data_IF_145606669798
#
_entry.id   IF_145606669798
#
_cell.length_a   1.000
_cell.length_b   1.000
_cell.length_c   1.000
_cell.angle_alpha   90.00
_cell.angle_beta   90.00
_cell.angle_gamma   90.00
#
_symmetry.space_group_name_H-M   'P 1'
#
loop_
_entity.id
_entity.type
_entity.pdbx_description
1 polymer ?
#
# COMPACT_ATOMS: atom_id res chain seq x y z
N UNK A 1 1.74 -17.71 -10.04
CA UNK A 1 2.34 -17.18 -9.92
C UNK A 1 2.97 -16.69 -11.10
N UNK A 2 4.17 -15.74 -11.02
CA UNK A 2 4.26 -14.72 -11.96
C UNK A 2 6.29 -14.77 -12.19
N UNK A 3 6.70 -15.17 -13.21
CA UNK A 3 8.51 -14.97 -12.71
C UNK A 3 8.56 -14.58 -14.24
N UNK A 4 9.30 -13.29 -13.81
CA UNK A 4 10.04 -12.23 -14.83
C UNK A 4 11.24 -12.99 -15.41
N UNK A 5 11.75 -12.99 -16.58
CA UNK A 5 13.30 -12.65 -16.78
C UNK A 5 13.31 -11.82 -18.01
N UNK A 6 14.08 -10.41 -17.92
CA UNK A 6 14.39 -9.79 -18.55
C UNK A 6 15.49 -9.72 -19.26
N UNK A 7 16.37 -11.01 -19.35
CA UNK A 7 17.41 -11.21 -19.79
C UNK A 7 17.36 -12.48 -21.11
N UNK A 8 15.45 -12.37 -21.56
CA UNK A 8 15.45 -13.65 -22.45
C UNK A 8 15.80 -13.05 -23.71
N UNK A 9 16.38 -13.82 -24.20
CA UNK A 9 17.02 -13.93 -25.97
C UNK A 9 15.55 -13.93 -26.57
N UNK A 10 15.50 -13.26 -28.20
CA UNK A 10 14.76 -13.83 -28.73
C UNK A 10 15.50 -14.01 -30.30
N UNK A 11 15.19 -15.14 -30.84
CA UNK A 11 16.17 -15.51 -31.71
C UNK A 11 14.69 -14.81 -32.68
N UNK A 12 15.28 -13.64 -33.92
CA UNK A 12 14.56 -13.34 -34.82
C UNK A 12 13.93 -13.84 -35.98
N UNK A 13 13.24 -14.00 -36.46
CA UNK A 13 12.69 -14.35 -37.90
C UNK A 13 13.19 -13.82 -39.27
N UNK A 14 14.61 -15.23 -38.95
CA UNK A 14 15.11 -14.76 -40.30
C UNK A 14 16.38 -14.39 -40.21
N UNK A 15 17.16 -14.76 -39.28
CA UNK A 15 19.09 -14.82 -38.92
C UNK A 15 19.26 -13.87 -39.16
N UNK A 16 19.10 -12.90 -39.01
CA UNK A 16 19.89 -11.20 -37.99
C UNK A 16 20.41 -11.68 -36.66
N UNK A 17 21.43 -10.79 -36.18
CA UNK A 17 22.34 -10.66 -35.05
C UNK A 17 20.88 -10.60 -34.03
N UNK A 18 21.65 -11.51 -32.94
CA UNK A 18 20.53 -11.98 -31.98
C UNK A 18 20.28 -10.92 -30.93
N UNK A 19 18.88 -10.45 -30.44
CA UNK A 19 18.42 -9.34 -30.12
C UNK A 19 18.53 -9.20 -28.45
N UNK A 20 19.99 -9.13 -27.95
CA UNK A 20 19.83 -9.09 -26.19
C UNK A 20 19.23 -9.19 -25.38
N UNK A 21 18.68 -9.31 -24.73
CA UNK A 21 17.86 -9.33 -23.72
C UNK A 21 16.22 -8.18 -23.61
N UNK A 22 15.40 -8.66 -24.69
CA UNK A 22 14.01 -8.04 -25.01
C UNK A 22 13.21 -8.47 -23.49
N UNK A 23 13.65 -9.78 -23.36
CA UNK A 23 13.11 -10.35 -21.76
C UNK A 23 11.62 -10.26 -22.16
N UNK A 24 11.19 -11.66 -20.95
CA UNK A 24 9.66 -11.99 -21.09
C UNK A 24 9.07 -11.96 -19.70
N UNK A 25 7.87 -12.99 -19.65
CA UNK A 25 7.18 -13.02 -18.13
C UNK A 25 6.23 -14.18 -18.26
N UNK A 26 6.62 -15.28 -17.39
CA UNK A 26 6.23 -16.58 -17.42
C UNK A 26 4.93 -17.09 -16.32
N UNK A 27 4.03 -16.94 -16.69
CA UNK A 27 2.72 -17.39 -16.05
C UNK A 27 2.94 -18.88 -15.53
N UNK A 28 2.60 -19.35 -14.23
CA UNK A 28 2.71 -20.54 -13.74
C UNK A 28 1.27 -20.58 -12.68
N UNK A 29 0.28 -21.56 -13.00
CA UNK A 29 -0.64 -21.63 -12.50
C UNK A 29 -0.53 -23.20 -11.70
N UNK A 30 -1.24 -23.02 -9.86
CA UNK A 30 -1.63 -23.99 -9.25
C UNK A 30 -2.48 -25.08 -9.53
N UNK A 31 -2.02 -26.39 -9.69
CA UNK A 31 -3.11 -27.24 -10.03
C UNK A 31 -2.59 -28.83 -9.37
N UNK A 32 -4.00 -29.04 -8.39
CA UNK A 32 -3.37 -30.31 -7.39
C UNK A 32 -2.19 -30.12 -6.91
N UNK A 33 -1.68 -28.99 -6.20
CA UNK A 33 -0.61 -29.02 -5.73
C UNK A 33 0.58 -28.87 -5.94
N UNK A 34 0.33 -29.04 -8.33
CA UNK A 34 1.87 -28.82 -8.88
C UNK A 34 1.65 -27.12 -9.82
N UNK A 35 2.66 -26.81 -9.45
CA UNK A 35 3.15 -25.32 -10.61
C UNK A 35 3.23 -26.09 -12.21
N UNK A 36 2.32 -26.05 -12.89
CA UNK A 36 1.75 -25.95 -14.03
C UNK A 36 2.05 -24.86 -15.24
N UNK A 37 3.27 -25.00 -15.96
CA UNK A 37 3.27 -23.44 -16.90
C UNK A 37 1.78 -23.22 -17.35
N UNK A 38 1.91 -21.79 -17.55
CA UNK A 38 0.73 -21.87 -18.21
C UNK A 38 0.88 -21.10 -19.81
N UNK A 39 1.74 -20.09 -19.80
CA UNK A 39 2.20 -19.18 -20.81
C UNK A 39 3.03 -17.79 -20.70
N UNK A 40 3.78 -17.76 -21.65
CA UNK A 40 4.67 -17.08 -21.63
C UNK A 40 4.60 -15.55 -22.40
N UNK A 41 4.55 -14.21 -21.80
CA UNK A 41 4.07 -13.10 -21.84
C UNK A 41 5.30 -12.31 -22.70
N UNK A 42 4.90 -11.63 -23.41
CA UNK A 42 5.87 -10.68 -23.99
C UNK A 42 4.97 -9.86 -24.68
N UNK A 43 5.99 -8.27 -24.54
CA UNK A 43 5.56 -7.22 -24.68
C UNK A 43 5.39 -6.84 -26.40
N UNK A 44 3.67 -6.60 -26.96
CA UNK A 44 3.85 -6.70 -28.65
C UNK A 44 4.28 -5.67 -29.25
N UNK A 45 4.94 -4.49 -28.50
CA UNK A 45 5.51 -3.38 -29.21
C UNK A 45 7.26 -3.50 -28.86
N UNK A 46 7.71 -4.80 -28.15
CA UNK A 46 8.81 -5.33 -28.61
C UNK A 46 9.89 -5.79 -29.63
N UNK A 47 8.32 -5.87 -30.27
CA UNK A 47 8.98 -6.26 -31.87
C UNK A 47 8.94 -5.11 -32.82
N UNK A 48 8.91 -4.05 -32.94
CA UNK A 48 8.83 -2.87 -33.81
C UNK A 48 9.94 -2.11 -34.74
N UNK A 49 9.52 -2.85 -36.20
CA UNK A 49 10.63 -2.52 -37.21
C UNK A 49 9.41 -1.54 -37.97
N UNK A 50 8.50 -0.89 -37.37
CA UNK A 50 7.38 0.09 -37.96
C UNK A 50 7.28 1.57 -37.38
N UNK A 51 8.73 2.24 -37.91
CA UNK A 51 8.76 3.77 -37.93
C UNK A 51 10.43 4.28 -38.38
N UNK A 52 10.56 3.08 -38.56
CA UNK A 52 12.45 3.73 -39.24
C UNK A 52 13.46 4.15 -38.52
N UNK A 53 12.91 3.71 -36.43
CA UNK A 53 13.41 3.74 -35.61
C UNK A 53 14.38 2.85 -35.45
N UNK A 54 15.91 3.54 -34.56
CA UNK A 54 16.43 2.22 -34.01
C UNK A 54 16.39 1.66 -33.02
N UNK A 55 15.79 0.20 -33.40
CA UNK A 55 15.43 -0.29 -32.14
C UNK A 55 16.29 -1.14 -31.06
N UNK A 56 16.16 -0.39 -29.94
CA UNK A 56 17.29 -0.79 -29.34
C UNK A 56 17.15 -2.14 -28.62
N UNK A 57 18.60 -3.23 -28.44
CA UNK A 57 18.09 -4.14 -27.51
C UNK A 57 18.25 -3.89 -26.00
N UNK A 58 17.48 -4.94 -24.93
CA UNK A 58 17.45 -4.81 -23.55
C UNK A 58 16.34 -3.80 -23.18
N UNK A 59 14.97 -4.20 -23.82
CA UNK A 59 13.97 -3.55 -22.94
C UNK A 59 13.97 -4.26 -21.29
N UNK A 60 14.86 -4.91 -21.48
CA UNK A 60 14.23 -5.64 -19.90
C UNK A 60 12.88 -5.91 -19.20
N UNK A 61 11.75 -6.50 -19.88
CA UNK A 61 10.50 -6.74 -19.79
C UNK A 61 10.21 -8.09 -19.17
N UNK A 62 9.68 -8.05 -17.86
CA UNK A 62 10.02 -9.11 -16.92
C UNK A 62 10.83 -8.35 -16.12
N UNK A 63 11.48 -7.28 -15.78
CA UNK A 63 12.37 -6.95 -14.79
C UNK A 63 11.57 -6.52 -13.61
N UNK A 64 10.40 -6.44 -13.23
CA UNK A 64 9.41 -6.19 -12.05
C UNK A 64 7.82 -6.92 -12.58
N UNK A 65 7.61 -7.67 -12.13
CA UNK A 65 5.99 -7.88 -11.76
C UNK A 65 5.14 -7.86 -10.65
N UNK A 66 4.16 -7.85 -10.75
CA UNK A 66 3.25 -8.06 -9.62
C UNK A 66 1.74 -8.57 -10.21
N UNK A 67 1.23 -9.32 -9.53
CA UNK A 67 -0.45 -10.00 -10.02
C UNK A 67 -1.50 -9.80 -8.99
N UNK A 68 -2.72 -9.37 -9.24
CA UNK A 68 -4.00 -8.68 -9.00
C UNK A 68 -4.97 -9.76 -9.47
N UNK A 69 -5.65 -10.65 -8.60
CA UNK A 69 -6.74 -11.97 -9.64
C UNK A 69 -6.52 -12.14 -10.79
N UNK A 70 -7.21 -11.44 -11.90
CA UNK A 70 -7.12 -12.40 -13.24
C UNK A 70 -5.67 -11.10 -14.05
N UNK A 71 -5.48 -10.12 -13.66
CA UNK A 71 -4.35 -9.06 -13.82
C UNK A 71 -2.96 -9.89 -13.46
N UNK A 72 -2.19 -9.57 -14.28
CA UNK A 72 -0.73 -9.44 -14.26
C UNK A 72 -0.01 -7.92 -14.59
N UNK A 73 0.60 -7.01 -14.06
CA UNK A 73 1.46 -5.87 -14.58
C UNK A 73 2.97 -6.50 -14.75
N UNK A 74 3.95 -6.02 -15.44
CA UNK A 74 4.65 -6.16 -15.96
C UNK A 74 5.70 -4.93 -16.40
N UNK A 75 6.61 -4.84 -15.66
CA UNK A 75 7.93 -3.39 -16.00
C UNK A 75 8.56 -4.00 -16.78
N UNK A 76 9.15 -2.94 -17.53
CA UNK A 76 10.33 -2.93 -18.99
C UNK A 76 11.48 -1.41 -18.27
N UNK A 77 11.91 -1.53 -17.67
CA UNK A 77 12.95 0.13 -17.10
C UNK A 77 13.20 0.76 -18.58
N UNK A 78 13.52 -0.25 -19.37
CA UNK A 78 14.46 0.03 -20.78
C UNK A 78 13.97 0.49 -21.94
N UNK A 79 12.39 0.26 -21.62
CA UNK A 79 11.91 0.41 -22.78
C UNK A 79 12.19 1.69 -23.76
N UNK A 80 12.25 1.91 -25.08
CA UNK A 80 12.32 3.18 -25.67
C UNK A 80 12.79 3.35 -27.17
N UNK A 81 12.74 4.53 -27.31
CA UNK A 81 12.80 5.01 -28.89
C UNK A 81 13.75 4.79 -29.51
N UNK A 82 15.19 5.12 -28.77
CA UNK A 82 16.88 5.33 -28.87
C UNK A 82 17.55 4.33 -27.98
N UNK A 83 18.52 3.43 -28.70
CA UNK A 83 19.36 2.91 -28.33
C UNK A 83 19.67 3.32 -27.15
N UNK A 84 20.05 4.33 -26.79
CA UNK A 84 20.62 4.96 -25.62
C UNK A 84 20.07 5.91 -24.42
N UNK A 85 18.63 5.97 -24.50
CA UNK A 85 17.56 6.71 -23.83
C UNK A 85 16.53 6.27 -23.21
N UNK A 86 16.66 5.20 -22.79
CA UNK A 86 15.14 4.34 -22.81
C UNK A 86 14.38 5.14 -21.47
N UNK A 87 13.36 5.53 -22.03
CA UNK A 87 11.79 6.02 -21.01
C UNK A 87 11.78 4.96 -20.20
N UNK A 88 11.15 3.88 -20.36
CA UNK A 88 10.53 2.92 -19.56
C UNK A 88 9.24 2.72 -19.91
N UNK A 89 8.86 1.55 -19.63
CA UNK A 89 7.54 1.07 -19.69
C UNK A 89 6.79 0.37 -18.79
N UNK A 90 5.41 0.27 -18.34
CA UNK A 90 4.69 -0.74 -17.80
C UNK A 90 3.76 -1.35 -18.74
N UNK A 91 3.40 -2.57 -18.73
CA UNK A 91 2.64 -3.42 -19.50
C UNK A 91 1.56 -4.72 -18.48
N UNK A 92 0.30 -3.68 -18.62
CA UNK A 92 -0.42 -5.08 -18.11
C UNK A 92 -1.69 -5.87 -18.65
N UNK A 93 -1.66 -7.51 -18.14
CA UNK A 93 -2.27 -8.60 -19.18
C UNK A 93 -2.87 -8.45 -18.27
N UNK A 94 -4.38 -9.36 -19.12
CA UNK A 94 -5.81 -9.01 -18.74
C UNK A 94 -5.89 -10.50 -18.90
N UNK A 95 -6.56 -11.64 -18.48
CA UNK A 95 -6.99 -12.99 -18.54
C UNK A 95 -8.18 -12.73 -19.01
N UNK A 96 -8.58 -13.26 -20.49
CA UNK A 96 -9.58 -13.40 -21.21
C UNK A 96 -10.34 -15.36 -21.31
N UNK A 97 -9.52 -16.02 -20.43
CA UNK A 97 -9.55 -16.93 -20.58
C UNK A 97 -9.03 -18.07 -20.99
N UNK A 98 -8.64 -19.37 -21.13
CA UNK A 98 -7.57 -20.63 -21.69
C UNK A 98 -6.18 -19.62 -21.67
N UNK A 99 -5.60 -19.76 -22.96
CA UNK A 99 -4.68 -19.45 -23.00
C UNK A 99 -4.15 -17.59 -23.56
N UNK A 100 -5.70 -16.86 -23.88
CA UNK A 100 -5.89 -15.84 -24.64
C UNK A 100 -5.97 -14.27 -23.18
N UNK A 101 -4.78 -13.44 -23.69
CA UNK A 101 -4.83 -12.39 -22.90
C UNK A 101 -4.94 -11.46 -23.58
N UNK A 102 -5.34 -9.77 -23.07
CA UNK A 102 -5.13 -8.96 -23.59
C UNK A 102 -4.49 -8.17 -22.97
N UNK A 103 -3.55 -7.11 -23.42
CA UNK A 103 -2.08 -5.87 -23.34
C UNK A 103 -3.09 -4.82 -23.19
N UNK A 104 -2.59 -3.98 -22.36
CA UNK A 104 -2.38 -2.44 -21.92
C UNK A 104 -1.01 -1.55 -21.93
N UNK A 105 -0.67 -1.19 -22.99
CA UNK A 105 0.54 -0.57 -22.65
C UNK A 105 0.19 0.84 -21.46
N UNK A 106 1.15 0.74 -20.85
CA UNK A 106 1.48 2.64 -19.51
C UNK A 106 2.74 2.89 -19.64
N UNK A 107 2.29 4.30 -19.54
CA UNK A 107 3.78 5.30 -20.10
C UNK A 107 2.69 6.48 -19.30
N UNK A 108 4.11 7.48 -18.80
CA UNK A 108 3.23 8.76 -18.61
C UNK A 108 3.60 9.87 -19.36
N UNK A 109 2.92 10.69 -19.41
CA UNK A 109 2.87 11.60 -20.41
C UNK A 109 4.16 12.57 -20.83
N UNK A 110 4.53 12.78 -19.41
CA UNK A 110 5.60 13.61 -18.93
C UNK A 110 6.88 12.74 -18.88
N UNK A 111 6.91 11.16 -18.87
CA UNK A 111 8.52 10.53 -18.87
C UNK A 111 9.52 11.25 -19.62
N UNK A 112 10.41 11.11 -19.30
CA UNK A 112 11.51 11.95 -19.95
C UNK A 112 12.70 10.73 -20.12
N UNK A 113 13.46 10.68 -21.03
CA UNK A 113 14.66 9.90 -21.30
C UNK A 113 15.42 9.54 -19.60
N UNK A 114 15.68 8.06 -19.83
CA UNK A 114 16.14 7.60 -18.15
C UNK A 114 15.56 7.50 -17.13
N UNK A 115 14.37 8.04 -17.44
CA UNK A 115 13.27 7.69 -15.99
C UNK A 115 13.74 6.62 -15.49
N UNK A 116 13.43 5.60 -16.35
CA UNK A 116 13.86 4.01 -15.66
C UNK A 116 12.26 3.35 -15.02
N UNK A 117 11.31 4.33 -15.32
CA UNK A 117 9.56 4.24 -15.43
C UNK A 117 9.49 2.07 -15.54
N UNK A 118 8.69 1.43 -14.74
CA UNK A 118 8.60 0.66 -14.95
C UNK A 118 10.01 -0.84 -14.31
N UNK A 119 10.73 0.35 -13.37
CA UNK A 119 11.73 -0.73 -12.38
C UNK A 119 11.01 -1.39 -11.33
N UNK A 120 9.49 -0.86 -10.46
CA UNK A 120 9.29 -1.27 -9.96
C UNK A 120 7.33 -1.05 -10.12
N UNK A 121 6.56 -2.03 -10.31
CA UNK A 121 5.17 -1.97 -10.57
C UNK A 121 4.73 -2.80 -9.67
N UNK A 122 3.35 -2.47 -9.38
CA UNK A 122 2.21 -2.90 -8.33
C UNK A 122 1.12 -2.94 -8.67
N UNK A 123 0.15 -3.68 -8.53
CA UNK A 123 -1.45 -3.77 -9.13
C UNK A 123 -2.32 -4.09 -7.81
N UNK A 124 -3.13 -3.62 -7.73
CA UNK A 124 -4.14 -3.55 -7.12
C UNK A 124 -5.62 -3.33 -7.23
N UNK A 125 -6.53 -4.22 -7.27
CA UNK A 125 -7.83 -3.80 -8.15
C UNK A 125 -8.14 -3.06 -9.03
N UNK A 126 -8.55 -1.58 -9.69
CA UNK A 126 -8.56 -0.87 -10.61
C UNK A 126 -7.00 -0.28 -10.61
N UNK A 127 -6.56 -0.34 -9.95
CA UNK A 127 -5.30 0.71 -9.31
C UNK A 127 -3.72 0.25 -9.78
N UNK A 128 -2.83 0.87 -10.23
CA UNK A 128 -1.58 0.27 -10.69
C UNK A 128 -0.12 1.45 -10.02
N UNK A 129 0.31 1.02 -9.61
CA UNK A 129 1.51 2.20 -9.35
C UNK A 129 2.72 1.51 -9.79
N UNK A 130 3.47 2.40 -10.28
CA UNK A 130 4.49 2.45 -11.32
C UNK A 130 5.72 3.07 -11.32
N UNK A 131 7.08 2.77 -10.23
CA UNK A 131 8.31 3.28 -9.99
C UNK A 131 8.83 3.98 -11.26
N UNK A 132 9.65 5.17 -11.25
CA UNK A 132 10.53 5.90 -11.79
C UNK A 132 11.20 6.51 -11.03
N UNK A 133 12.24 5.77 -11.11
CA UNK A 133 13.26 6.43 -9.73
C UNK A 133 14.33 7.51 -10.19
N UNK A 134 14.62 7.05 -11.36
CA UNK A 134 15.66 8.38 -12.34
C UNK A 134 14.94 9.34 -12.74
N UNK A 135 13.51 8.94 -12.80
CA UNK A 135 12.94 10.74 -13.28
C UNK A 135 12.75 12.27 -12.53
N UNK A 136 13.22 13.02 -13.03
CA UNK A 136 13.73 14.39 -12.85
C UNK A 136 15.04 14.24 -12.45
N UNK A 137 16.20 13.84 -12.55
CA UNK A 137 17.66 13.79 -12.78
C UNK A 137 17.70 13.20 -11.40
N UNK A 138 17.11 11.78 -11.24
CA UNK A 138 17.17 11.30 -10.01
C UNK A 138 16.54 11.15 -9.01
N UNK A 139 15.70 12.79 -8.87
CA UNK A 139 15.08 12.85 -7.47
C UNK A 139 13.98 11.81 -7.54
N UNK A 140 13.45 11.21 -8.43
CA UNK A 140 12.53 9.88 -8.66
C UNK A 140 11.09 10.50 -8.88
N UNK A 141 10.23 9.41 -9.04
CA UNK A 141 8.79 9.67 -9.29
C UNK A 141 7.93 8.39 -9.32
N UNK A 142 6.90 7.97 -8.71
CA UNK A 142 5.37 6.90 -8.94
C UNK A 142 4.42 7.65 -9.50
N UNK A 143 4.04 7.07 -10.63
CA UNK A 143 2.55 7.16 -11.18
C UNK A 143 1.70 6.21 -10.79
N UNK A 144 -0.29 6.55 -10.75
CA UNK A 144 -0.73 5.42 -10.63
C UNK A 144 -1.37 6.06 -11.21
N UNK A 145 -1.64 4.53 -11.86
CA UNK A 145 -2.75 4.48 -13.01
C UNK A 145 -4.08 3.90 -12.24
N UNK A 146 -5.09 4.66 -12.81
CA UNK A 146 -6.42 4.05 -12.99
C UNK A 146 -7.21 3.49 -13.95
N UNK A 147 -8.22 2.15 -14.10
CA UNK A 147 -8.94 1.85 -14.74
C UNK A 147 -10.07 2.27 -15.09
N UNK A 148 -10.25 2.76 -16.13
CA UNK A 148 -11.80 3.73 -16.37
C UNK A 148 -12.44 2.61 -17.34
N UNK A 149 -13.30 1.81 -17.15
CA UNK A 149 -13.48 0.95 -17.70
C UNK A 149 -12.72 -0.27 -18.49
N UNK A 150 -12.46 0.00 -19.56
CA UNK A 150 -11.53 -0.74 -20.67
C UNK A 150 -10.35 -0.36 -20.62
N UNK A 151 -9.83 1.15 -20.03
CA UNK A 151 -8.69 2.02 -20.36
C UNK A 151 -8.20 2.31 -18.97
N UNK A 152 -6.71 2.09 -19.51
CA UNK A 152 -5.84 2.90 -18.07
C UNK A 152 -5.75 4.42 -18.53
N UNK A 153 -5.75 5.17 -17.43
CA UNK A 153 -5.93 6.76 -17.38
C UNK A 153 -4.34 6.69 -17.47
N UNK A 154 -4.61 8.40 -18.03
CA UNK A 154 -2.46 8.62 -17.97
C UNK A 154 -1.45 8.79 -16.82
N UNK A 155 -2.19 8.11 -15.94
CA UNK A 155 -1.15 8.14 -14.71
C UNK A 155 -1.27 9.69 -13.78
N UNK A 156 -1.61 9.27 -12.40
CA UNK A 156 -1.33 10.46 -11.73
C UNK A 156 0.21 10.52 -11.48
N UNK A 157 0.99 11.46 -11.42
CA UNK A 157 2.53 11.77 -11.01
C UNK A 157 2.23 12.00 -9.24
N UNK A 158 2.96 11.49 -8.86
CA UNK A 158 3.41 11.03 -7.42
C UNK A 158 5.14 11.40 -6.79
N UNK A 159 5.05 12.39 -6.27
CA UNK A 159 6.60 13.12 -6.41
C UNK A 159 6.95 14.04 -4.89
N UNK A 160 7.99 13.69 -4.33
CA UNK A 160 8.42 14.17 -2.86
C UNK A 160 8.43 15.94 -3.26
N UNK A 161 7.92 16.72 -2.18
CA UNK A 161 8.04 17.96 -1.84
C UNK A 161 9.13 18.58 -2.32
N UNK A 162 10.05 19.16 -3.07
CA UNK A 162 11.38 19.35 -2.87
C UNK A 162 12.51 18.76 -3.28
N UNK A 163 13.62 19.90 -3.83
CA UNK A 163 14.47 19.34 -4.78
C UNK A 163 15.14 18.40 -3.81
N UNK A 164 15.77 17.13 -3.67
CA UNK A 164 16.29 16.33 -2.99
C UNK A 164 17.47 15.23 -4.18
N UNK A 165 18.59 15.96 -4.85
CA UNK A 165 19.20 15.19 -5.51
C UNK A 165 19.66 13.96 -4.82
N UNK A 166 19.15 13.15 -6.15
CA UNK A 166 19.78 11.69 -5.56
C UNK A 166 18.72 10.74 -5.03
N UNK A 167 17.27 11.27 -4.13
CA UNK A 167 16.26 10.41 -3.22
C UNK A 167 16.14 8.88 -3.82
N UNK A 168 15.84 8.95 -5.49
CA UNK A 168 15.70 7.68 -6.23
C UNK A 168 14.12 7.47 -5.87
N UNK A 169 13.02 8.26 -4.81
CA UNK A 169 11.97 8.29 -5.00
C UNK A 169 10.93 7.17 -6.32
N UNK A 170 10.47 6.40 -5.86
CA UNK A 170 10.10 5.47 -6.76
C UNK A 170 10.57 3.99 -6.89
N UNK A 171 11.91 3.91 -6.06
CA UNK A 171 12.50 2.87 -6.37
C UNK A 171 11.86 1.63 -5.74
N UNK A 172 11.01 2.23 -4.86
CA UNK A 172 10.32 0.52 -4.28
C UNK A 172 8.57 1.14 -4.23
N UNK A 173 7.77 0.22 -4.52
CA UNK A 173 6.15 0.74 -4.90
C UNK A 173 5.64 -0.45 -4.54
N UNK A 174 4.63 -0.32 -3.85
CA UNK A 174 3.35 -1.00 -3.17
C UNK A 174 2.23 -0.93 -3.04
N UNK A 175 0.87 -1.10 -3.23
CA UNK A 175 -0.21 -0.93 -3.04
C UNK A 175 -1.15 -1.69 -2.76
N UNK A 176 -2.34 -1.53 -1.98
CA UNK A 176 -3.50 -2.54 -1.34
C UNK A 176 -4.56 -1.67 -2.00
N UNK A 177 -6.30 -1.65 -1.01
CA UNK A 177 -6.64 -1.04 -1.23
C UNK A 177 -7.28 0.33 -0.92
N UNK A 178 -6.21 0.87 -0.02
CA UNK A 178 -6.29 1.69 0.82
C UNK A 178 -5.26 2.98 0.77
N UNK A 179 -4.15 2.18 0.49
CA UNK A 179 -2.58 2.80 0.94
C UNK A 179 -2.05 2.72 -0.42
N UNK A 180 -0.88 3.46 -0.33
CA UNK A 180 0.39 3.18 -1.29
C UNK A 180 1.69 3.24 -0.30
N UNK A 181 2.54 2.71 -0.53
CA UNK A 181 3.97 2.79 -0.33
C UNK A 181 4.88 2.67 -1.33
N UNK A 182 5.94 4.09 -1.22
CA UNK A 182 7.03 4.40 -2.19
C UNK A 182 8.15 4.54 -1.41
N UNK A 183 9.05 3.81 -1.65
CA UNK A 183 10.50 3.87 -1.32
C UNK A 183 11.47 5.37 -1.86
N UNK A 184 12.49 4.94 -1.48
CA UNK A 184 13.43 6.68 -1.02
C UNK A 184 14.46 6.43 -0.55
N UNK A 185 15.32 5.30 -1.33
CA UNK A 185 16.20 4.94 -0.19
C UNK A 185 17.78 5.67 -0.44
N UNK A 186 18.14 6.57 -1.88
CA UNK A 186 19.04 7.28 -1.86
C UNK A 186 18.92 9.11 -0.98
N UNK A 187 17.81 9.28 -0.48
CA UNK A 187 17.97 10.41 0.42
C UNK A 187 18.55 10.28 1.65
N UNK A 188 19.38 11.60 1.98
CA UNK A 188 20.21 11.85 3.15
C UNK A 188 21.64 11.10 2.93
N UNK A 189 22.03 11.06 1.98
CA UNK A 189 23.42 10.56 1.59
C UNK A 189 22.85 8.77 1.95
N UNK A 190 21.75 7.94 1.27
CA UNK A 190 21.07 6.86 0.98
C UNK A 190 21.22 6.48 3.09
N UNK A 191 20.35 7.05 3.55
CA UNK A 191 20.10 6.98 5.11
C UNK A 191 18.33 6.15 4.67
N UNK A 192 17.78 6.80 3.57
CA UNK A 192 17.13 6.21 2.87
C UNK A 192 15.45 7.10 3.52
N UNK A 193 14.61 6.69 3.01
CA UNK A 193 12.98 6.59 3.77
C UNK A 193 11.91 5.92 3.12
N UNK A 194 10.44 5.90 3.65
CA UNK A 194 9.44 5.30 2.80
C UNK A 194 8.32 6.58 3.25
N UNK A 195 7.18 6.50 2.20
CA UNK A 195 6.41 7.38 2.31
C UNK A 195 5.42 6.66 1.97
N UNK A 196 4.31 6.51 2.90
CA UNK A 196 2.74 5.88 2.51
C UNK A 196 1.98 7.03 2.65
N UNK A 197 1.05 6.56 1.86
CA UNK A 197 -0.16 7.55 1.16
C UNK A 197 -1.65 6.91 1.57
N UNK A 198 -2.19 7.79 2.32
CA UNK A 198 -3.82 7.22 1.77
C UNK A 198 -4.72 7.96 0.66
N UNK A 199 -4.50 6.95 -0.82
CA UNK A 199 -4.35 7.48 -1.87
C UNK A 199 -5.75 7.60 -1.96
N UNK A 200 -7.01 7.11 -1.58
CA UNK A 200 -8.51 7.65 -1.25
C UNK A 200 -8.70 8.58 -0.05
N UNK A 201 -7.98 8.58 0.51
CA UNK A 201 -8.29 9.98 1.27
C UNK A 201 -7.61 11.53 0.94
N UNK A 202 -7.50 11.59 -0.53
CA UNK A 202 -6.83 13.24 -0.75
C UNK A 202 -5.16 13.19 -0.65
N UNK A 203 -4.77 11.67 -0.81
CA UNK A 203 -3.49 11.67 -0.53
C UNK A 203 -2.94 12.05 0.73
N UNK A 204 -3.29 11.82 1.73
CA UNK A 204 -2.80 12.23 3.36
C UNK A 204 -1.80 11.12 3.15
N UNK A 205 -0.52 12.12 3.46
CA UNK A 205 0.92 11.18 3.67
C UNK A 205 1.50 10.86 4.67
N UNK A 206 2.07 10.11 5.24
CA UNK A 206 3.44 9.72 6.82
C UNK A 206 4.43 9.25 5.82
N UNK A 207 5.48 9.76 6.88
CA UNK A 207 6.87 9.54 6.73
C UNK A 207 6.97 8.41 7.40
N UNK A 208 7.77 7.39 7.00
CA UNK A 208 7.91 6.10 8.19
C UNK A 208 9.27 5.92 8.36
N UNK A 209 10.61 6.19 9.16
CA UNK A 209 11.63 6.54 9.86
C UNK A 209 11.65 5.31 10.74
N UNK A 210 12.49 4.29 10.72
CA UNK A 210 13.07 3.79 12.04
C UNK A 210 14.22 4.67 12.58
N UNK A 211 14.22 4.54 14.24
CA UNK A 211 14.51 5.21 14.51
C UNK A 211 16.47 4.89 14.71
N UNK A 212 16.55 3.95 14.14
CA UNK A 212 17.49 3.16 14.42
C UNK A 212 18.52 3.23 12.54
N UNK A 213 17.85 3.97 11.62
CA UNK A 213 18.44 4.16 10.63
C UNK A 213 19.92 5.08 10.20
N UNK A 214 20.99 4.70 10.13
CA UNK A 214 22.24 5.58 9.51
C UNK A 214 22.22 5.59 7.99
N UNK A 215 23.25 6.76 7.69
CA UNK A 215 23.99 6.87 6.38
C UNK A 215 24.16 5.74 5.67
N UNK A 216 23.63 5.42 4.86
CA UNK A 216 24.02 4.05 4.25
C UNK A 216 22.99 3.20 3.89
N UNK A 217 22.12 3.07 5.23
CA UNK A 217 21.62 1.44 5.13
C UNK A 217 20.10 1.48 3.73
N UNK A 218 20.00 2.37 2.93
CA UNK A 218 19.57 2.41 1.96
C UNK A 218 17.79 1.94 2.02
N UNK A 219 17.44 2.69 3.71
CA UNK A 219 15.99 2.03 4.07
C UNK A 219 15.25 2.79 3.22
N UNK A 220 14.17 1.67 2.91
CA UNK A 220 12.89 1.86 1.25
C UNK A 220 13.57 1.33 0.63
N UNK A 221 14.68 0.57 0.13
CA UNK A 221 15.21 0.13 -0.96
C UNK A 221 14.28 -0.86 -1.48
N UNK A 222 13.27 -1.60 -0.81
CA UNK A 222 12.08 -2.56 -1.19
C UNK A 222 11.23 -2.28 0.07
N UNK A 223 10.21 -2.28 -0.72
CA UNK A 223 8.64 -2.21 0.25
C UNK A 223 7.44 -3.20 -0.14
N UNK A 224 6.80 -3.59 0.51
CA UNK A 224 5.58 -4.22 0.69
C UNK A 224 4.35 -4.39 1.35
N UNK A 225 3.34 -4.24 1.18
CA UNK A 225 1.99 -4.18 1.99
C UNK A 225 0.96 -4.94 1.60
N UNK A 226 0.66 -5.23 3.38
CA UNK A 226 -0.97 -6.19 3.44
C UNK A 226 -1.70 -5.19 3.86
N UNK A 227 -3.21 -5.72 4.47
CA UNK A 227 -3.76 -5.48 4.95
C UNK A 227 -3.79 -4.52 6.42
N UNK A 228 -2.95 -5.37 7.06
CA UNK A 228 -2.39 -5.62 8.75
C UNK A 228 -1.65 -4.89 8.65
N UNK A 229 -0.15 -5.05 7.77
CA UNK A 229 1.08 -5.43 7.86
C UNK A 229 1.72 -4.33 6.83
N UNK A 230 2.89 -3.50 6.94
CA UNK A 230 3.53 -2.88 5.78
C UNK A 230 5.44 -3.42 6.24
N UNK A 231 5.83 -3.85 5.72
CA UNK A 231 7.63 -3.70 5.57
C UNK A 231 8.57 -3.57 4.80
N UNK A 232 9.34 -2.61 5.15
CA UNK A 232 10.24 -1.86 4.30
C UNK A 232 11.74 -2.82 4.66
N UNK A 233 11.97 -2.68 3.61
CA UNK A 233 13.86 -3.34 3.35
C UNK A 233 14.88 -2.09 3.67
N UNK A 234 16.33 -2.13 3.98
CA UNK A 234 17.06 -1.92 4.17
C UNK A 234 18.79 -2.42 3.80
N UNK A 235 19.42 -1.84 2.82
CA UNK A 235 20.52 -3.02 3.11
C UNK A 235 21.59 -2.09 3.97
N UNK A 236 22.04 -2.48 4.88
CA UNK A 236 22.93 -1.24 5.90
C UNK A 236 24.30 -2.07 5.09
N UNK A 237 25.10 -0.89 4.45
CA UNK A 237 26.11 -0.81 4.62
C UNK A 237 26.80 -0.44 5.66
N UNK A 238 27.77 -0.54 6.52
CA UNK A 238 28.41 0.06 7.55
C UNK A 238 29.45 1.23 7.12
N UNK A 239 29.08 2.34 7.99
CA UNK A 239 29.62 3.20 8.11
C UNK A 239 30.89 2.88 9.73
N UNK A 240 31.85 2.08 9.48
CA UNK A 240 33.03 1.96 10.74
C UNK A 240 33.62 0.92 10.58
N UNK A 241 33.80 0.16 9.06
CA UNK A 241 34.73 -0.81 8.75
C UNK A 241 35.62 -1.92 9.89
N UNK A 242 34.86 -2.65 10.22
CA UNK A 242 34.48 -3.50 11.12
C UNK A 242 33.61 -5.02 11.75
N UNK A 243 32.71 -4.79 10.17
CA UNK A 243 32.28 -6.19 9.62
C UNK A 243 33.05 -6.60 8.44
N UNK A 244 32.92 -7.81 8.43
CA UNK A 244 33.02 -8.73 7.40
C UNK A 244 31.83 -9.05 6.04
N UNK A 245 31.13 -8.14 6.42
CA UNK A 245 29.76 -8.55 5.00
C UNK A 245 28.83 -7.18 5.04
N UNK A 246 28.19 -7.40 3.70
CA UNK A 246 27.13 -6.47 3.52
C UNK A 246 25.43 -6.57 4.82
N UNK A 247 25.28 -6.37 5.42
CA UNK A 247 23.73 -7.00 6.18
C UNK A 247 22.78 -6.36 5.72
N UNK A 248 20.99 -7.13 5.91
CA UNK A 248 20.17 -6.48 5.69
C UNK A 248 19.15 -6.22 6.75
N UNK A 249 18.02 -5.46 6.47
CA UNK A 249 17.12 -5.66 7.85
C UNK A 249 15.93 -5.30 6.90
N UNK A 250 15.06 -6.21 7.76
CA UNK A 250 13.24 -5.82 7.38
C UNK A 250 12.46 -5.06 8.80
N UNK A 251 12.17 -4.39 8.45
CA UNK A 251 11.18 -3.22 9.21
C UNK A 251 10.32 -3.63 9.15
N UNK A 252 9.36 -4.10 10.23
CA UNK A 252 7.77 -4.54 9.94
C UNK A 252 6.96 -3.56 10.81
N UNK A 253 6.00 -2.75 10.18
CA UNK A 253 5.10 -1.77 10.79
C UNK A 253 3.94 -2.32 10.94
N UNK A 254 2.90 -2.15 11.91
CA UNK A 254 1.47 -2.33 11.55
C UNK A 254 0.75 -1.31 11.05
N UNK A 255 -0.13 -1.88 10.30
CA UNK A 255 -0.76 -0.42 9.58
C UNK A 255 -1.77 0.22 10.15
N UNK A 256 -2.44 -0.30 11.31
CA UNK A 256 -2.82 0.43 12.58
C UNK A 256 -2.09 1.71 12.65
N UNK A 257 -0.66 1.36 13.23
CA UNK A 257 0.32 2.39 13.28
C UNK A 257 0.58 3.43 12.75
N UNK A 258 0.61 3.29 11.45
CA UNK A 258 0.99 4.25 10.00
C UNK A 258 -0.12 5.31 10.02
N UNK A 259 -1.58 4.99 10.01
CA UNK A 259 -2.25 6.59 9.80
C UNK A 259 -3.37 6.24 11.15
N UNK A 260 -2.53 6.93 12.40
CA UNK A 260 -3.23 8.10 13.22
C UNK A 260 -4.28 6.45 13.94
N UNK A 261 -4.79 7.01 15.06
CA UNK A 261 -5.89 6.26 16.17
C UNK A 261 -5.69 5.04 16.74
N UNK A 262 -4.22 5.17 17.26
CA UNK A 262 -4.21 4.00 18.41
C UNK A 262 -4.29 4.82 19.60
N UNK A 263 -5.01 4.30 20.17
CA UNK A 263 -4.88 5.27 21.90
C UNK A 263 -4.26 4.27 22.13
N UNK A 264 -2.90 5.49 22.55
CA UNK A 264 -1.69 4.98 23.73
C UNK A 264 -2.24 5.11 25.14
N UNK A 265 -2.94 6.21 25.35
CA UNK A 265 -3.68 6.34 26.79
C UNK A 265 -2.52 7.14 27.47
N UNK A 266 -1.66 7.44 26.91
CA UNK A 266 0.27 8.12 27.75
C UNK A 266 -0.21 9.50 28.73
N UNK A 267 -1.23 10.11 28.42
CA UNK A 267 -1.94 11.41 29.12
C UNK A 267 -2.12 11.21 30.21
N UNK A 268 -3.92 10.75 29.87
CA UNK A 268 -5.05 10.34 30.82
C UNK A 268 -5.97 9.47 30.04
N UNK A 269 -7.08 9.37 30.28
CA UNK A 269 -8.10 8.69 29.77
C UNK A 269 -9.42 9.52 28.73
N UNK A 270 -9.31 10.45 28.72
CA UNK A 270 -10.09 11.36 28.00
C UNK A 270 -9.68 10.83 26.47
N UNK A 271 -10.88 10.54 25.98
CA UNK A 271 -10.56 10.56 24.44
C UNK A 271 -10.47 11.90 23.66
N UNK A 272 -11.46 13.04 23.88
CA UNK A 272 -10.74 14.61 23.67
C UNK A 272 -9.50 14.69 23.81
N UNK A 273 -8.65 14.37 24.39
CA UNK A 273 -7.16 14.43 24.75
C UNK A 273 -6.31 14.21 23.69
N UNK A 274 -5.60 15.28 22.30
CA UNK A 274 -4.52 14.70 21.58
C UNK A 274 -3.68 14.00 21.86
N UNK A 275 -2.95 13.98 23.45
CA UNK A 275 -1.64 13.26 23.79
C UNK A 275 -2.14 11.94 23.87
N UNK A 276 -3.18 11.27 24.30
CA UNK A 276 -3.38 9.90 24.34
C UNK A 276 -3.45 9.02 22.83
N UNK A 277 -3.57 9.63 21.87
CA UNK A 277 -3.29 9.40 20.61
C UNK A 277 -1.55 9.03 19.92
N UNK A 278 -1.61 7.91 19.03
CA UNK A 278 -0.03 7.65 18.93
C UNK A 278 0.64 9.38 17.97
N UNK A 279 -0.78 9.23 17.14
CA UNK A 279 -0.52 10.78 16.03
C UNK A 279 -0.74 12.42 16.59
N UNK A 280 -1.02 12.62 17.99
CA UNK A 280 -1.36 13.78 18.29
C UNK A 280 -2.75 14.47 17.54
N UNK A 281 -3.56 13.24 16.77
CA UNK A 281 -4.79 13.99 16.34
C UNK A 281 -5.80 13.03 17.45
N UNK A 282 -7.11 14.05 17.98
CA UNK A 282 -8.06 12.96 18.26
C UNK A 282 -8.75 12.68 16.91
N UNK A 283 -9.84 10.99 16.60
CA UNK A 283 -9.91 10.89 15.61
C UNK A 283 -11.33 11.52 15.33
N UNK A 284 -11.12 11.44 14.20
CA UNK A 284 -12.39 11.59 12.91
C UNK A 284 -13.46 10.27 12.57
N UNK A 285 -14.56 10.53 11.63
CA UNK A 285 -15.17 9.71 11.11
C UNK A 285 -14.49 8.86 9.73
N UNK A 286 -13.13 9.41 9.56
CA UNK A 286 -12.09 8.75 8.42
C UNK A 286 -10.95 7.97 9.05
N UNK A 287 -10.74 7.95 10.61
CA UNK A 287 -9.63 7.45 11.21
C UNK A 287 -10.49 6.28 11.35
N UNK A 288 -9.15 4.88 11.68
CA UNK A 288 -9.28 3.83 11.87
C UNK A 288 -8.55 3.67 13.45
N UNK A 289 -9.48 3.42 14.25
CA UNK A 289 -9.36 3.41 15.56
C UNK A 289 -8.97 2.04 16.42
N UNK A 290 -7.52 2.07 16.99
CA UNK A 290 -7.44 0.95 17.71
C UNK A 290 -7.20 1.18 19.21
N UNK A 291 -7.82 0.51 20.11
CA UNK A 291 -7.85 0.16 21.64
C UNK A 291 -6.84 -1.11 21.98
N UNK A 292 -5.73 -0.98 22.58
CA UNK A 292 -5.02 -1.68 23.08
C UNK A 292 -5.05 -2.20 24.73
N UNK A 293 -4.89 -3.49 24.66
CA UNK A 293 -4.88 -3.67 26.35
C UNK A 293 -3.91 -2.96 27.21
N UNK A 294 -2.79 -2.61 26.59
CA UNK A 294 -1.28 -2.34 27.06
C UNK A 294 -1.17 -1.02 27.66
N UNK A 295 -3.03 0.13 26.83
CA UNK A 295 -2.61 1.50 27.37
C UNK A 295 -3.16 1.72 29.02
N UNK A 296 -2.24 2.59 29.47
CA UNK A 296 -2.15 2.73 31.44
C UNK A 296 -3.34 3.21 31.52
N UNK A 297 -3.74 3.99 31.10
CA UNK A 297 -5.31 4.71 30.80
C UNK A 297 -5.79 4.02 29.41
N UNK A 298 -7.29 3.72 29.79
CA UNK A 298 -8.08 2.67 28.86
C UNK A 298 -9.10 4.23 28.84
N UNK A 299 -9.59 4.30 27.27
CA UNK A 299 -10.08 5.37 26.92
C UNK A 299 -11.60 5.98 27.67
N UNK A 300 -11.95 7.08 27.86
CA UNK A 300 -13.51 7.33 28.19
C UNK A 300 -13.35 8.63 27.64
N UNK A 301 -15.13 8.25 26.99
CA UNK A 301 -15.88 8.68 26.53
C UNK A 301 -16.85 9.67 27.27
N UNK A 302 -16.83 10.85 27.69
CA UNK A 302 -18.16 11.62 28.92
C UNK A 302 -17.85 12.99 27.66
N UNK A 303 -19.81 13.70 27.53
CA UNK A 303 -19.79 14.34 27.11
C UNK A 303 -19.32 15.05 25.87
N UNK A 304 -19.10 14.52 25.11
CA UNK A 304 -18.78 14.91 23.63
C UNK A 304 -19.14 13.13 22.58
N UNK A 305 -19.00 13.99 21.42
CA UNK A 305 -19.50 12.48 20.49
C UNK A 305 -17.82 12.17 19.67
N UNK A 306 -17.56 11.35 20.31
CA UNK A 306 -16.05 10.62 19.55
C UNK A 306 -16.67 10.45 17.94
N UNK A 307 -15.74 9.78 17.13
CA UNK A 307 -16.23 9.53 15.49
C UNK A 307 -14.70 8.93 15.22
N UNK A 308 -15.08 7.94 14.44
CA UNK A 308 -14.24 6.79 13.53
C UNK A 308 -14.77 6.60 12.46
N UNK A 309 -14.02 6.01 11.49
CA UNK A 309 -14.10 5.12 10.22
C UNK A 309 -14.53 3.71 10.85
N UNK A 310 -13.19 2.86 11.24
CA UNK A 310 -13.35 1.57 11.72
C UNK A 310 -13.19 1.76 13.07
N UNK A 311 -13.87 0.82 14.10
CA UNK A 311 -12.90 0.59 15.78
C UNK A 311 -12.84 -0.83 15.90
N UNK A 312 -11.57 -1.10 16.38
CA UNK A 312 -11.18 -2.00 17.09
C UNK A 312 -10.78 -2.01 18.47
N UNK A 313 -11.41 -2.77 19.63
CA UNK A 313 -10.72 -3.20 20.55
C UNK A 313 -10.48 -4.34 21.78
N UNK A 314 -9.70 -4.36 21.20
CA UNK A 314 -8.51 -6.07 21.58
C UNK A 314 -8.75 -6.59 22.66
N UNK A 315 -8.18 -7.82 23.14
CA UNK A 315 -8.47 -8.37 23.76
C UNK A 315 -7.73 -8.34 25.04
N UNK A 316 -8.89 -7.61 25.97
CA UNK A 316 -8.08 -7.29 27.25
C UNK A 316 -8.12 -5.69 27.37
N UNK A 317 -8.60 -4.72 26.02
CA UNK A 317 -9.04 -3.41 26.21
C UNK A 317 -10.11 -3.30 26.84
N UNK A 318 -10.53 -1.74 27.05
CA UNK A 318 -11.12 -0.99 27.66
C UNK A 318 -12.12 0.02 27.45
N UNK A 319 -13.21 0.05 26.68
CA UNK A 319 -13.65 1.77 26.49
C UNK A 319 -14.51 1.72 26.63
N UNK A 320 -14.58 3.50 27.74
CA UNK A 320 -15.52 3.17 28.73
C UNK A 320 -16.40 4.27 28.54
N UNK A 321 -17.65 4.99 28.70
CA UNK A 321 -18.58 6.00 28.65
C UNK A 321 -18.76 6.38 30.09
N UNK A 322 -19.16 7.90 29.52
CA UNK A 322 -19.62 8.86 30.82
C UNK A 322 -20.95 8.95 30.33
N UNK A 323 -22.00 9.87 31.51
CA UNK A 323 -23.47 9.84 31.29
C UNK A 323 -23.27 10.59 29.94
N UNK A 324 -22.96 10.89 29.38
CA UNK A 324 -23.45 12.24 27.84
C UNK A 324 -22.52 11.76 26.59
N UNK A 325 -21.79 10.69 27.02
CA UNK A 325 -20.96 10.30 25.70
C UNK A 325 -21.38 9.39 24.87
N UNK A 326 -20.59 9.78 23.34
CA UNK A 326 -21.25 8.48 22.32
C UNK A 326 -20.03 8.44 21.50
N UNK A 327 -19.78 7.49 20.78
CA UNK A 327 -18.78 6.73 19.37
C UNK A 327 -19.80 6.68 18.31
N UNK A 328 -19.61 7.91 17.45
CA UNK A 328 -19.89 6.81 16.10
C UNK A 328 -18.77 6.44 15.06
N UNK A 329 -19.16 4.82 14.80
CA UNK A 329 -17.99 4.81 14.07
C UNK A 329 -19.02 4.40 12.47
N UNK A 330 -18.08 4.82 10.90
CA UNK A 330 -18.73 5.30 9.59
C UNK A 330 -18.42 3.60 9.36
N UNK A 331 -17.90 3.15 9.75
CA UNK A 331 -17.17 1.57 9.43
C UNK A 331 -17.66 0.50 10.12
N UNK A 332 -16.59 -0.90 10.45
CA UNK A 332 -17.03 -2.15 11.09
C UNK A 332 -16.36 -1.43 12.58
N UNK A 333 -17.07 -2.40 13.13
CA UNK A 333 -16.57 -2.70 14.79
C UNK A 333 -16.24 -4.02 15.12
N UNK A 334 -15.37 -3.97 15.74
CA UNK A 334 -14.37 -5.53 16.11
C UNK A 334 -14.44 -5.46 17.91
N UNK A 335 -15.26 -6.18 18.21
CA UNK A 335 -14.65 -5.88 19.54
C UNK A 335 -14.31 -7.28 20.57
N UNK A 336 -13.38 -7.75 20.84
CA UNK A 336 -12.57 -8.30 21.55
C UNK A 336 -12.27 -8.49 23.07
N UNK A 337 -12.58 -6.97 23.25
CA UNK A 337 -12.27 -6.35 24.54
C UNK A 337 -13.24 -6.18 25.53
N UNK A 338 -13.77 -4.76 26.21
CA UNK A 338 -14.26 -4.69 27.04
C UNK A 338 -15.42 -3.30 26.86
N UNK A 339 -16.68 -2.92 27.01
CA UNK A 339 -17.21 -1.86 26.72
C UNK A 339 -17.76 -1.48 28.07
N UNK A 340 -17.45 -0.72 28.89
CA UNK A 340 -17.70 -0.36 30.32
C UNK A 340 -18.37 0.92 30.28
N UNK A 341 -19.33 1.16 31.60
CA UNK A 341 -20.08 1.97 31.44
C UNK A 341 -19.82 2.81 32.90
N UNK A 342 -20.26 3.76 33.08
CA UNK A 342 -20.33 4.74 34.56
C UNK A 342 -20.94 5.00 34.93
N UNK A 343 -22.10 5.24 34.14
CA UNK A 343 -23.67 5.28 34.48
C UNK A 343 -24.50 5.12 33.27
N UNK A 344 -26.02 5.19 33.87
CA UNK A 344 -26.97 4.89 32.41
C UNK A 344 -26.96 6.05 31.74
N UNK A 345 -26.85 5.31 30.27
CA UNK A 345 -27.51 6.75 29.05
C UNK A 345 -28.54 7.34 29.69
N UNK A 346 -28.47 8.74 29.29
CA UNK A 346 -29.44 10.04 29.81
C UNK A 346 -30.40 9.70 28.09
N UNK A 347 -31.08 9.37 28.02
CA UNK A 347 -32.31 9.58 27.01
C UNK A 347 -32.11 9.23 25.57
N UNK A 348 -32.67 8.32 24.80
CA UNK A 348 -32.89 8.28 23.29
C UNK A 348 -31.66 8.08 22.19
N UNK A 349 -30.26 8.06 23.12
CA UNK A 349 -29.19 8.45 22.33
C UNK A 349 -28.47 7.09 22.66
N UNK A 350 -27.94 5.84 21.45
CA UNK A 350 -26.92 4.72 22.23
C UNK A 350 -25.81 5.50 22.05
N UNK A 351 -24.68 4.86 22.69
CA UNK A 351 -23.50 4.78 23.20
C UNK A 351 -22.32 4.43 21.65
N UNK A 352 -22.94 3.67 21.34
CA UNK A 352 -22.51 3.15 19.78
C UNK A 352 -23.00 2.88 18.56
N UNK A 353 -23.45 4.54 17.90
CA UNK A 353 -23.76 4.88 16.20
C UNK A 353 -22.68 4.01 15.41
N UNK A 354 -23.06 2.62 15.02
CA UNK A 354 -22.77 2.06 13.75
C UNK A 354 -23.65 2.73 12.31
N UNK A 355 -22.97 3.36 11.48
CA UNK A 355 -23.20 3.26 10.30
C UNK A 355 -23.14 2.68 9.24
N UNK A 356 -24.17 2.49 7.85
CA UNK A 356 -23.88 1.93 6.74
C UNK A 356 -24.15 0.26 6.49
N UNK A 357 -23.56 -0.02 5.36
CA UNK A 357 -23.30 -1.79 5.16
C UNK A 357 -22.21 -2.77 6.17
N UNK A 358 -22.64 -2.25 7.32
CA UNK A 358 -21.03 -2.82 8.41
C UNK A 358 -21.44 -3.94 9.47
N UNK A 359 -20.63 -4.52 9.84
CA UNK A 359 -20.26 -5.73 10.43
C UNK A 359 -19.72 -5.23 11.58
N UNK A 360 -20.82 -5.57 12.64
CA UNK A 360 -20.35 -5.33 14.31
C UNK A 360 -19.61 -7.36 14.72
N UNK A 361 -19.04 -7.23 15.28
CA UNK A 361 -18.41 -8.77 15.23
C UNK A 361 -17.89 -8.53 17.26
N UNK A 362 -18.31 -9.41 17.48
CA UNK A 362 -18.16 -9.12 19.53
C UNK A 362 -18.42 -10.91 19.84
N UNK A 363 -17.34 -11.04 20.58
CA UNK A 363 -17.41 -12.02 21.35
C UNK A 363 -17.64 -12.18 22.51
N UNK A 364 -18.81 -12.99 23.38
CA UNK A 364 -18.87 -13.21 24.65
C UNK A 364 -20.32 -12.48 25.20
N UNK A 365 -20.77 -12.58 26.31
CA UNK A 365 -21.75 -11.76 27.22
C UNK A 365 -21.19 -10.43 27.35
N UNK A 366 -21.58 -9.59 25.67
CA UNK A 366 -21.86 -8.19 26.58
C UNK A 366 -22.70 -7.86 27.60
N UNK A 367 -22.17 -7.49 28.83
CA UNK A 367 -23.12 -7.82 29.75
C UNK A 367 -24.57 -6.09 29.48
N UNK A 368 -25.42 -6.43 28.70
CA UNK A 368 -26.29 -5.62 29.22
C UNK A 368 -27.40 -5.78 30.28
N UNK A 369 -27.31 -5.33 31.43
CA UNK A 369 -27.97 -5.34 32.95
C UNK A 369 -29.06 -5.60 32.28
N UNK A 370 -29.59 -6.39 32.86
CA UNK A 370 -31.22 -7.14 33.26
C UNK A 370 -32.04 -5.89 33.16
N UNK A 371 -32.83 -5.51 32.34
CA UNK A 371 -34.07 -4.68 32.42
C UNK A 371 -33.83 -3.38 31.40
N UNK A 372 -33.09 -3.13 30.48
CA UNK A 372 -32.89 -1.88 29.33
C UNK A 372 -32.57 -2.34 28.24
N UNK A 373 -33.33 -2.68 27.35
CA UNK A 373 -33.35 -2.57 25.45
C UNK A 373 -32.88 -1.42 24.35
N UNK A 374 -32.24 -0.58 25.25
CA UNK A 374 -32.15 0.69 24.21
C UNK A 374 -30.75 0.88 24.15
N UNK A 375 -29.87 0.60 24.44
CA UNK A 375 -28.50 1.69 24.54
C UNK A 375 -27.52 1.28 22.88
N UNK A 376 -27.90 0.26 22.23
CA UNK A 376 -27.79 0.29 20.85
C UNK A 376 -28.68 0.45 19.79
N UNK A 377 -28.23 1.09 18.51
CA UNK A 377 -29.21 1.57 17.47
C UNK A 377 -28.37 1.14 16.20
N UNK A 378 -29.33 0.05 15.93
CA UNK A 378 -28.45 0.10 14.35
C UNK A 378 -29.03 0.91 13.21
N UNK A 379 -28.73 1.84 12.33
CA UNK A 379 -28.75 2.45 11.20
C UNK A 379 -28.27 2.00 9.97
N UNK A 380 -28.44 0.30 10.21
CA UNK A 380 -28.18 -0.44 8.75
C UNK A 380 -28.44 0.44 7.73
N UNK A 381 -28.28 0.60 6.39
CA UNK A 381 -28.46 0.66 5.05
C UNK A 381 -28.10 -0.65 4.13
N UNK A 382 -29.32 -1.24 4.02
CA UNK A 382 -28.56 -2.26 3.43
C UNK A 382 -28.54 -4.06 4.10
N UNK A 383 -27.00 -4.70 4.00
CA UNK A 383 -27.06 -6.37 4.57
C UNK A 383 -26.64 -6.04 5.91
N UNK A 384 -26.77 -5.11 7.02
CA UNK A 384 -26.04 -5.58 8.29
C UNK A 384 -26.74 -6.75 9.04
N UNK A 385 -25.67 -7.02 9.27
CA UNK A 385 -25.84 -8.79 10.37
C UNK A 385 -24.95 -8.40 12.07
N UNK A 386 -25.73 -9.08 12.68
CA UNK A 386 -24.89 -9.17 13.64
C UNK A 386 -24.58 -10.69 14.30
N UNK A 387 -22.81 -11.25 14.24
CA UNK A 387 -22.48 -12.32 14.74
C UNK A 387 -22.17 -12.80 15.79
#
# INVERSE_FOLDING_TARGET
>A
AVVGDPSDQHPLPAGGDDRENIGSAHIYKLEAGNWIYHKKLEASNGWGSEQGLAVGPGDNFGYSVDVDGNRIIVGALKQGVEINQPRGAAYIYEWQGGVNWSESFLQADDIVNYSEFGKKVAIYGDYALIGSPRHDNGNGTAYLFHKNGANWGAGTQISVDGVVSGGYFGSAVSLNDEFLAIGDYGLNNASGKVYLYDYKNAFQKTELLSSNIAIGDEYGIDCDLSEEHFIVGAEKTERNGNLPGREGTAYIYSMALAFGGNWTGAADTDWGNPDNWADFNVPNGATNVVIGAAAANQPFIDKMQANCKHLTIEAGATLSFGADGFLQANGDVNNAGQIAESAKSKDANPRIIVLGETLFNGAGRQDIPSGLYQDFTFQAQGDSYIT
#
